data_IF_922707495191
#
_entry.id   IF_922707495191
#
_cell.length_a   1.000
_cell.length_b   1.000
_cell.length_c   1.000
_cell.angle_alpha   90.00
_cell.angle_beta   90.00
_cell.angle_gamma   90.00
#
_symmetry.space_group_name_H-M   'P 1'
#
loop_
_entity.id
_entity.type
_entity.pdbx_description
1 polymer ?
#
# COMPACT_ATOMS: atom_id res chain seq x y z
N UNK A 1 -4.23 -3.34 -20.02
CA UNK A 1 -3.37 -1.62 -20.17
C UNK A 1 -4.20 -0.58 -20.38
N UNK A 2 -4.68 0.48 -19.82
CA UNK A 2 -5.33 1.94 -20.54
C UNK A 2 -6.00 2.32 -18.83
N UNK A 3 -5.24 2.67 -17.74
CA UNK A 3 -5.09 3.28 -16.73
C UNK A 3 -4.71 4.30 -16.10
N UNK A 4 -3.63 4.49 -17.12
CA UNK A 4 -2.91 6.07 -16.98
C UNK A 4 -3.13 7.54 -17.81
N UNK A 5 -4.24 7.01 -19.12
CA UNK A 5 -4.21 8.06 -20.12
C UNK A 5 -5.18 8.97 -19.68
N UNK A 6 -6.49 8.80 -19.13
CA UNK A 6 -7.61 9.39 -18.64
C UNK A 6 -7.75 10.12 -17.40
N UNK A 7 -5.89 10.18 -17.16
CA UNK A 7 -6.55 10.73 -15.35
C UNK A 7 -6.90 12.51 -15.87
N UNK A 8 -7.46 12.96 -14.62
CA UNK A 8 -7.73 14.62 -14.85
C UNK A 8 -6.81 14.96 -14.41
N UNK A 9 -5.89 16.37 -14.21
CA UNK A 9 -5.23 17.07 -14.61
C UNK A 9 -5.33 17.28 -12.43
N UNK A 10 -6.03 16.96 -11.93
CA UNK A 10 -5.59 17.33 -10.51
C UNK A 10 -4.95 15.95 -10.27
N UNK A 11 -5.32 14.86 -10.81
CA UNK A 11 -4.79 13.61 -10.07
C UNK A 11 -3.50 13.39 -11.06
N UNK A 12 -2.95 13.99 -11.84
CA UNK A 12 -2.12 14.31 -12.34
C UNK A 12 -1.06 15.13 -11.44
N UNK A 13 -1.48 16.25 -11.01
CA UNK A 13 -0.40 16.90 -10.47
C UNK A 13 -0.51 16.30 -8.96
N UNK A 14 -1.24 15.31 -7.89
CA UNK A 14 -1.56 14.89 -6.81
C UNK A 14 -0.07 13.76 -6.90
N UNK A 15 0.06 13.10 -8.32
CA UNK A 15 0.50 11.89 -8.28
C UNK A 15 1.98 12.45 -8.31
N UNK A 16 2.14 13.79 -9.14
CA UNK A 16 3.36 14.26 -9.35
C UNK A 16 4.32 14.81 -8.09
N UNK A 17 3.27 14.97 -7.21
CA UNK A 17 3.44 15.83 -5.60
C UNK A 17 4.21 14.59 -5.03
N UNK A 18 3.10 13.62 -5.17
CA UNK A 18 3.47 12.38 -4.37
C UNK A 18 4.51 11.64 -4.38
N UNK A 19 5.15 11.62 -6.11
CA UNK A 19 6.53 11.25 -6.01
C UNK A 19 7.84 12.29 -5.92
N UNK A 20 7.41 13.40 -5.92
CA UNK A 20 8.48 14.13 -5.06
C UNK A 20 8.81 14.03 -3.95
N UNK A 21 7.59 13.95 -3.36
CA UNK A 21 7.84 13.74 -1.45
C UNK A 21 8.64 12.29 -1.32
N UNK A 22 8.33 11.32 -2.04
CA UNK A 22 8.33 9.99 -1.99
C UNK A 22 10.22 10.09 -2.49
N UNK A 23 10.90 10.51 -3.49
CA UNK A 23 11.93 11.34 -3.73
C UNK A 23 12.78 11.99 -2.51
N UNK A 24 12.50 12.89 -1.78
CA UNK A 24 12.68 13.59 -0.95
C UNK A 24 12.87 13.09 0.13
N UNK A 25 11.81 12.28 0.04
CA UNK A 25 11.98 11.07 2.04
C UNK A 25 13.14 10.66 1.92
N UNK A 26 14.10 10.54 3.03
CA UNK A 26 15.43 9.68 2.67
C UNK A 26 14.79 8.35 3.37
N UNK A 27 14.85 7.11 2.42
CA UNK A 27 14.82 6.16 2.98
C UNK A 27 15.59 5.78 4.50
N UNK A 28 13.92 5.54 4.86
CA UNK A 28 14.32 4.92 6.66
C UNK A 28 14.51 3.21 6.04
N UNK A 29 15.80 3.02 6.32
CA UNK A 29 15.66 1.91 6.93
C UNK A 29 14.99 0.95 7.82
N UNK A 30 13.53 0.62 7.45
CA UNK A 30 13.23 -0.55 9.11
C UNK A 30 13.47 -1.73 8.61
N UNK A 31 13.96 -2.63 9.51
CA UNK A 31 13.78 -4.06 9.42
C UNK A 31 12.49 -4.59 9.04
N UNK A 32 12.90 -5.42 8.12
CA UNK A 32 11.91 -5.95 7.86
C UNK A 32 11.11 -6.88 8.87
N UNK A 33 9.68 -6.93 8.88
CA UNK A 33 8.88 -7.62 9.57
C UNK A 33 8.80 -9.08 9.06
N UNK A 34 9.12 -9.46 10.05
CA UNK A 34 9.24 -10.83 9.66
C UNK A 34 8.07 -12.07 10.34
N UNK A 35 7.30 -12.62 9.92
CA UNK A 35 6.44 -13.53 10.45
C UNK A 35 5.03 -13.06 10.33
N UNK A 36 4.68 -11.38 10.08
CA UNK A 36 3.44 -10.57 9.37
C UNK A 36 2.92 -11.01 8.53
N UNK A 37 1.51 -11.27 8.59
CA UNK A 37 0.88 -11.28 7.06
C UNK A 37 1.18 -10.00 6.19
N UNK A 38 0.83 -10.26 4.78
CA UNK A 38 1.17 -9.47 3.75
C UNK A 38 -0.15 -8.76 3.81
N UNK A 39 0.11 -7.68 3.65
CA UNK A 39 -1.09 -6.65 2.99
C UNK A 39 -2.07 -6.11 4.36
N UNK A 40 -3.40 -5.53 4.39
CA UNK A 40 -4.13 -4.06 4.95
C UNK A 40 -4.20 -5.09 6.20
N UNK A 41 -4.22 -4.91 7.60
CA UNK A 41 -4.45 -5.42 8.64
C UNK A 41 -5.82 -6.01 8.77
N UNK A 42 -5.81 -7.36 8.94
CA UNK A 42 -6.87 -7.92 8.72
C UNK A 42 -8.21 -7.91 9.66
N UNK A 43 -7.85 -7.25 10.99
CA UNK A 43 -8.86 -6.56 11.81
C UNK A 43 -9.12 -5.45 11.13
N UNK A 44 -8.98 -4.49 10.45
CA UNK A 44 -9.58 -3.05 9.76
C UNK A 44 -10.15 -3.97 8.43
N UNK A 45 -10.00 -4.78 8.16
CA UNK A 45 -10.81 -5.79 6.74
C UNK A 45 -11.45 -6.34 7.03
N UNK A 46 -11.56 -7.22 7.94
CA UNK A 46 -12.49 -8.66 8.40
C UNK A 46 -11.65 -9.59 7.52
N UNK A 47 -10.31 -9.10 7.09
CA UNK A 47 -9.69 -10.42 6.67
C UNK A 47 -9.00 -11.42 7.31
N UNK A 48 -9.76 -12.12 8.15
CA UNK A 48 -9.19 -13.23 9.56
C UNK A 48 -9.65 -14.75 8.42
N UNK A 49 -9.20 -14.34 7.22
CA UNK A 49 -9.31 -15.89 6.76
C UNK A 49 -7.59 -16.12 5.81
N UNK A 50 -7.07 -17.24 6.26
CA UNK A 50 -5.71 -17.80 5.16
C UNK A 50 -6.68 -19.19 4.93
N UNK A 51 -6.34 -19.55 3.60
CA UNK A 51 -6.98 -20.71 3.08
C UNK A 51 -8.16 -20.88 3.72
N UNK A 52 -9.05 -20.70 3.76
CA UNK A 52 -10.16 -20.83 4.12
C UNK A 52 -10.64 -20.84 5.86
N UNK A 53 -9.11 -20.69 6.75
CA UNK A 53 -9.10 -21.09 7.82
C UNK A 53 -9.46 -19.86 8.54
N UNK A 54 -10.47 -19.57 9.64
CA UNK A 54 -10.31 -18.16 10.52
C UNK A 54 -8.79 -18.40 11.25
N UNK A 55 -8.07 -17.43 10.66
CA UNK A 55 -6.76 -17.62 12.14
C UNK A 55 -7.03 -16.44 12.64
N UNK A 56 -6.61 -16.35 13.98
CA UNK A 56 -6.53 -15.55 14.86
C UNK A 56 -5.14 -15.59 14.82
N UNK A 57 -3.72 -14.59 15.25
CA UNK A 57 -2.73 -14.76 15.54
C UNK A 57 -1.57 -15.14 14.19
#
# INVERSE_FOLDING_TARGET
>A
MSEKKDLPEAAKRALAEAEERRKAAQAVTRPKELGGRDGPEPVRYGDWEKNGLAIDF
#
